data_IF_791407693092
#
_entry.id   IF_791407693092
#
_cell.length_a   1.000
_cell.length_b   1.000
_cell.length_c   1.000
_cell.angle_alpha   90.00
_cell.angle_beta   90.00
_cell.angle_gamma   90.00
#
_symmetry.space_group_name_H-M   'P 1'
#
loop_
_entity.id
_entity.type
_entity.pdbx_description
1 polymer ?
#
# COMPACT_ATOMS: atom_id res chain seq x y z
N UNK A 1 11.10 -14.29 -6.33
CA UNK A 1 9.92 -13.20 -6.11
C UNK A 1 8.49 -13.85 -5.18
N UNK A 2 8.22 -12.69 -4.56
CA UNK A 2 6.95 -13.35 -3.21
C UNK A 2 6.03 -12.76 -3.83
N UNK A 3 5.07 -14.22 -4.40
CA UNK A 3 3.51 -13.77 -4.49
C UNK A 3 2.97 -12.94 -3.79
N UNK A 4 2.57 -12.11 -3.52
CA UNK A 4 1.70 -10.74 -2.76
C UNK A 4 0.08 -11.94 -2.79
N UNK A 5 0.61 -12.67 -1.59
CA UNK A 5 -0.94 -12.77 -1.40
C UNK A 5 -2.06 -11.79 -1.17
N UNK A 6 -2.88 -12.15 -2.36
CA UNK A 6 -4.21 -11.22 -2.47
C UNK A 6 -4.83 -11.18 -1.00
N UNK A 7 -5.31 -9.93 -0.98
CA UNK A 7 -6.45 -10.03 0.54
C UNK A 7 -8.08 -10.29 -0.10
N UNK A 8 -8.11 -11.44 0.15
CA UNK A 8 -9.70 -12.00 -0.73
C UNK A 8 -10.91 -11.54 0.44
N UNK A 9 -12.05 -11.03 0.43
CA UNK A 9 -13.05 -11.07 0.90
C UNK A 9 -14.70 -11.68 0.31
N UNK A 10 -15.19 -12.53 0.64
CA UNK A 10 -16.10 -13.46 0.46
C UNK A 10 -17.38 -12.93 1.13
N UNK A 11 -18.34 -12.57 0.18
CA UNK A 11 -20.03 -12.47 0.74
C UNK A 11 -20.96 -13.67 -0.34
N UNK A 12 -21.57 -14.60 0.68
CA UNK A 12 -22.62 -15.34 0.48
C UNK A 12 -23.75 -14.91 -0.05
N UNK A 13 -24.03 -15.60 -1.26
CA UNK A 13 -25.14 -15.09 -1.37
C UNK A 13 -26.10 -13.86 -1.74
N UNK A 14 -24.64 -12.67 -2.61
CA UNK A 14 -24.67 -11.29 -2.82
C UNK A 14 -24.69 -11.57 -4.35
N UNK A 15 -24.24 -12.70 -5.14
CA UNK A 15 -23.68 -12.66 -6.46
C UNK A 15 -24.94 -12.89 -7.42
N UNK A 16 -24.97 -12.60 -9.17
CA UNK A 16 -26.27 -12.96 -9.92
C UNK A 16 -27.37 -13.62 -8.93
N UNK A 17 -28.29 -13.17 -9.60
CA UNK A 17 -29.58 -14.21 -8.96
C UNK A 17 -30.40 -14.30 -10.00
N UNK A 18 -30.79 -15.72 -10.57
CA UNK A 18 -31.66 -16.10 -11.10
C UNK A 18 -32.85 -17.21 -10.68
N UNK A 19 -34.32 -16.83 -11.28
CA UNK A 19 -35.46 -17.73 -10.50
C UNK A 19 -35.38 -18.76 -10.96
N UNK A 20 -34.99 -19.85 -9.74
CA UNK A 20 -35.23 -21.38 -9.37
C UNK A 20 -33.56 -22.03 -8.68
N UNK A 21 -32.52 -20.92 -8.70
CA UNK A 21 -31.34 -20.92 -8.60
C UNK A 21 -30.96 -20.26 -7.11
N UNK A 22 -29.95 -20.71 -6.67
CA UNK A 22 -29.21 -20.21 -5.33
C UNK A 22 -28.61 -18.94 -5.82
N UNK A 23 -28.47 -17.68 -5.10
CA UNK A 23 -27.81 -16.98 -5.55
C UNK A 23 -26.26 -17.19 -5.65
N UNK A 24 -25.13 -16.24 -6.12
CA UNK A 24 -24.00 -17.14 -6.80
C UNK A 24 -23.14 -15.42 -5.12
N UNK A 25 -21.63 -15.77 -4.92
CA UNK A 25 -21.37 -14.97 -4.16
C UNK A 25 -20.34 -14.33 -4.83
N UNK A 26 -20.13 -13.27 -4.10
CA UNK A 26 -18.89 -12.35 -4.43
C UNK A 26 -17.92 -12.76 -3.76
N UNK A 27 -16.69 -12.21 -4.30
CA UNK A 27 -15.08 -11.97 -4.09
C UNK A 27 -14.67 -10.99 -4.22
N UNK A 28 -14.14 -10.18 -3.44
CA UNK A 28 -13.60 -8.78 -3.29
C UNK A 28 -11.81 -9.50 -3.40
N UNK A 29 -11.54 -8.44 -4.41
CA UNK A 29 -9.46 -9.47 -4.66
C UNK A 29 -9.47 -7.81 -4.35
N UNK A 30 -8.61 -7.83 -3.10
CA UNK A 30 -8.18 -6.58 -2.33
C UNK A 30 -6.45 -6.60 -3.45
N UNK A 31 -6.02 -5.81 -4.34
CA UNK A 31 -5.14 -5.65 -4.85
C UNK A 31 -4.63 -3.98 -4.31
N UNK A 32 -3.15 -3.83 -4.08
CA UNK A 32 -2.27 -3.22 -3.54
C UNK A 32 -2.10 -2.54 -4.88
N UNK A 33 -2.87 -1.03 -5.27
CA UNK A 33 -2.06 -0.06 -6.05
C UNK A 33 -0.30 0.55 -6.25
N UNK A 34 0.20 0.02 -6.76
CA UNK A 34 1.68 1.35 -6.44
C UNK A 34 1.37 2.38 -6.40
N UNK A 35 2.29 3.15 -5.42
CA UNK A 35 2.32 4.46 -5.04
C UNK A 35 3.44 5.35 -5.19
N UNK A 36 3.17 6.80 -5.99
CA UNK A 36 4.17 7.32 -6.38
C UNK A 36 5.49 7.46 -5.84
N UNK A 37 5.59 7.53 -4.24
CA UNK A 37 6.28 7.45 -3.52
C UNK A 37 6.46 6.84 -2.70
N UNK A 38 6.01 5.80 -2.42
CA UNK A 38 6.08 4.63 -1.44
C UNK A 38 5.79 3.31 -1.84
N UNK A 39 6.79 2.34 -1.49
CA UNK A 39 6.75 1.48 -1.39
C UNK A 39 6.28 0.28 -0.16
N UNK A 40 5.38 -0.50 0.21
CA UNK A 40 4.83 -1.39 0.88
C UNK A 40 6.06 -2.29 1.21
N UNK A 41 6.83 -2.67 1.89
CA UNK A 41 7.82 -3.86 2.30
C UNK A 41 6.64 -4.80 3.40
N UNK A 42 6.85 -5.89 3.18
CA UNK A 42 6.06 -6.99 4.12
C UNK A 42 4.73 -5.94 4.81
N UNK A 43 4.18 -6.20 6.10
CA UNK A 43 3.05 -5.96 6.37
C UNK A 43 2.59 -4.52 7.10
N UNK A 44 3.85 -3.57 7.88
CA UNK A 44 4.18 -2.63 8.20
C UNK A 44 4.90 -1.69 7.82
N UNK A 45 5.41 -2.21 7.09
CA UNK A 45 7.09 -1.10 6.59
C UNK A 45 6.58 -0.36 5.04
N UNK A 46 6.61 1.00 5.15
CA UNK A 46 7.16 1.87 4.06
C UNK A 46 8.40 2.45 3.60
N UNK A 47 8.73 1.84 2.49
CA UNK A 47 9.65 2.50 2.04
C UNK A 47 10.08 3.74 0.92
N UNK A 48 10.75 4.27 1.11
CA UNK A 48 10.79 5.38 0.08
C UNK A 48 12.42 5.90 -0.41
N UNK A 49 12.64 6.20 -1.57
CA UNK A 49 14.15 6.17 -1.81
C UNK A 49 14.10 7.90 -2.39
N UNK A 50 14.89 9.02 -1.35
CA UNK A 50 15.27 10.25 -1.00
C UNK A 50 16.49 10.32 -1.90
N UNK A 51 16.87 11.03 -3.12
CA UNK A 51 18.12 11.42 -3.05
C UNK A 51 18.52 12.91 -2.56
N UNK A 52 19.48 12.93 -1.66
CA UNK A 52 19.94 13.90 -1.01
C UNK A 52 21.38 14.54 -1.58
N UNK A 53 21.60 15.47 -1.60
CA UNK A 53 23.16 15.95 -1.96
C UNK A 53 24.37 15.44 -0.78
N UNK A 54 25.10 14.99 -1.44
CA UNK A 54 27.01 14.84 -0.95
C UNK A 54 26.90 15.48 0.45
N UNK A 55 26.89 16.81 0.20
CA UNK A 55 27.05 17.65 1.95
C UNK A 55 26.25 17.50 2.67
N UNK A 56 24.74 17.50 2.11
CA UNK A 56 23.77 17.22 3.48
C UNK A 56 23.64 16.26 4.39
N UNK A 57 24.15 14.91 3.82
CA UNK A 57 24.28 13.35 3.91
C UNK A 57 26.02 13.81 4.59
N UNK A 58 26.79 14.34 4.54
CA UNK A 58 28.13 14.59 5.47
C UNK A 58 27.20 15.26 6.58
N UNK A 59 27.03 16.40 6.37
CA UNK A 59 26.79 17.40 7.61
C UNK A 59 25.49 17.97 8.44
N UNK A 60 24.51 16.53 7.96
CA UNK A 60 23.11 16.53 8.42
C UNK A 60 22.47 17.62 7.87
N UNK A 61 21.37 17.15 7.60
CA UNK A 61 20.37 18.10 6.90
C UNK A 61 19.02 17.58 7.51
N UNK A 62 17.91 18.61 7.52
CA UNK A 62 16.56 18.55 7.98
C UNK A 62 15.62 18.72 6.90
N UNK A 63 14.94 17.56 6.79
CA UNK A 63 14.26 17.06 5.07
C UNK A 63 13.06 16.62 5.68
N UNK A 64 12.00 17.67 5.21
CA UNK A 64 10.67 17.43 5.00
C UNK A 64 10.26 16.51 4.35
N UNK A 65 9.79 14.84 5.04
CA UNK A 65 9.90 14.01 4.16
C UNK A 65 7.91 13.39 4.31
N UNK A 66 7.56 13.57 3.44
CA UNK A 66 6.00 12.86 3.53
C UNK A 66 5.32 11.78 3.61
N UNK A 67 4.98 12.06 4.55
CA UNK A 67 4.22 10.46 5.26
C UNK A 67 2.72 10.02 4.56
N UNK A 68 2.02 9.14 4.85
CA UNK A 68 0.85 9.14 4.75
C UNK A 68 -0.26 9.40 6.11
N UNK A 69 -0.24 10.34 5.92
CA UNK A 69 -0.46 11.12 7.15
C UNK A 69 -0.80 12.51 7.37
N UNK A 70 0.39 12.94 6.73
CA UNK A 70 0.63 14.65 6.94
C UNK A 70 2.45 14.54 6.66
N UNK A 71 3.10 15.26 7.32
CA UNK A 71 4.46 15.79 6.78
C UNK A 71 5.45 15.43 8.38
N UNK A 72 6.71 15.00 7.79
CA UNK A 72 7.27 14.88 9.32
C UNK A 72 8.76 15.69 9.01
N UNK A 73 9.49 16.30 9.55
CA UNK A 73 10.90 16.93 9.74
C UNK A 73 11.25 16.35 9.30
N UNK A 74 12.34 15.16 9.07
CA UNK A 74 13.14 14.17 9.26
C UNK A 74 14.99 15.09 9.65
N UNK A 75 15.28 14.63 10.69
CA UNK A 75 16.26 15.13 10.77
C UNK A 75 17.79 13.62 11.01
N UNK A 76 18.59 14.00 9.64
CA UNK A 76 19.41 13.30 9.13
C UNK A 76 21.35 13.40 10.22
#
# INVERSE_FOLDING_TARGET
MEEKKHNLFRREGKGDEKPGYLPADIVFIIEEKKHNLFRREGNNDLEICIEIPLVDALTGCSLPIPILGGELDFVI
#
